data_IF_901209745237
#
_entry.id   IF_901209745237
#
_cell.length_a   1.000
_cell.length_b   1.000
_cell.length_c   1.000
_cell.angle_alpha   90.00
_cell.angle_beta   90.00
_cell.angle_gamma   90.00
#
_symmetry.space_group_name_H-M   'P 1'
#
loop_
_entity.id
_entity.type
_entity.pdbx_description
1 polymer ?
#
# COMPACT_ATOMS: atom_id res chain seq x y z
N UNK A 1 3.64 -2.16 -13.00
CA UNK A 1 4.64 -1.32 -12.30
C UNK A 1 4.36 -1.63 -10.88
N UNK A 2 5.99 -1.92 -10.59
CA UNK A 2 6.48 -2.54 -9.39
C UNK A 2 7.30 -1.08 -8.22
N UNK A 3 6.74 -1.13 -7.46
CA UNK A 3 7.33 -0.41 -6.12
C UNK A 3 7.15 -0.95 -4.96
N UNK A 4 7.89 -0.22 -4.10
CA UNK A 4 7.93 -0.94 -2.80
C UNK A 4 7.06 -0.78 -1.79
N UNK A 5 6.16 -1.59 -1.27
CA UNK A 5 5.18 -1.36 -0.64
C UNK A 5 5.41 -0.29 -0.11
N UNK A 6 6.15 0.64 1.00
CA UNK A 6 6.34 1.50 1.60
C UNK A 6 5.93 2.72 1.11
N UNK A 7 6.68 2.95 -0.29
CA UNK A 7 6.36 3.71 -0.91
C UNK A 7 5.27 4.19 -1.75
N UNK A 8 4.91 2.88 -2.20
CA UNK A 8 3.03 2.94 -2.67
C UNK A 8 2.29 3.09 -1.79
N UNK A 9 2.34 2.41 -0.25
CA UNK A 9 1.09 3.33 0.75
C UNK A 9 1.43 4.50 0.70
N UNK A 10 2.57 5.59 1.03
CA UNK A 10 3.00 6.93 1.51
C UNK A 10 2.44 7.04 0.48
N UNK A 11 2.91 7.32 -0.80
CA UNK A 11 2.24 7.58 -2.18
C UNK A 11 0.38 7.41 -2.22
N UNK A 12 -0.24 6.73 -1.71
CA UNK A 12 -1.38 7.01 -1.70
C UNK A 12 -1.94 6.97 -0.58
N UNK A 13 -1.23 7.92 0.22
CA UNK A 13 -1.70 8.87 0.93
C UNK A 13 -1.92 8.12 2.80
N UNK A 14 -1.27 6.74 3.22
CA UNK A 14 -1.74 6.06 4.04
C UNK A 14 -1.41 6.33 5.45
N UNK A 15 0.00 7.12 5.14
CA UNK A 15 0.63 7.99 6.47
C UNK A 15 1.66 8.68 5.82
N UNK A 16 2.85 8.79 7.18
CA UNK A 16 4.02 9.01 6.43
C UNK A 16 4.57 7.89 6.32
N UNK A 17 6.16 7.71 5.69
CA UNK A 17 6.89 7.17 5.40
C UNK A 17 6.95 6.19 7.12
N UNK A 18 7.38 6.72 7.85
CA UNK A 18 7.37 6.20 9.43
C UNK A 18 6.39 5.35 9.50
N UNK A 19 5.41 5.92 9.34
CA UNK A 19 4.01 5.21 9.87
C UNK A 19 3.55 4.01 9.24
N UNK A 20 3.61 3.94 7.75
CA UNK A 20 3.61 3.07 6.88
C UNK A 20 4.23 1.72 7.26
N UNK A 21 6.14 2.49 7.79
CA UNK A 21 6.54 0.74 8.10
C UNK A 21 5.72 0.36 9.36
N UNK A 22 5.81 1.17 10.37
CA UNK A 22 5.27 0.59 11.49
C UNK A 22 3.96 -0.39 11.44
N UNK A 23 3.25 0.21 10.47
CA UNK A 23 1.79 -0.70 10.23
C UNK A 23 2.36 -2.27 9.26
N UNK A 24 2.86 -1.97 8.42
CA UNK A 24 3.80 -3.44 7.87
C UNK A 24 4.11 -4.02 8.79
N UNK A 25 4.91 -3.34 9.66
CA UNK A 25 5.98 -4.67 10.79
C UNK A 25 4.74 -5.29 11.62
N UNK A 26 3.41 -4.51 12.39
CA UNK A 26 2.18 -5.32 13.09
C UNK A 26 1.66 -5.69 11.86
N UNK A 27 1.73 -6.18 10.78
CA UNK A 27 1.08 -6.87 9.99
C UNK A 27 -0.40 -6.40 9.84
N UNK A 28 -0.65 -4.83 9.87
CA UNK A 28 -1.55 -4.74 9.41
C UNK A 28 -1.76 -4.42 7.82
N UNK A 29 -0.94 -4.58 7.28
CA UNK A 29 -0.77 -4.61 5.51
C UNK A 29 -1.09 -6.06 5.00
N UNK A 30 -1.63 -6.28 3.96
CA UNK A 30 -1.57 -7.50 3.23
C UNK A 30 -1.60 -7.01 1.83
N UNK A 31 -0.86 -8.17 1.40
CA UNK A 31 -0.73 -8.71 -0.36
C UNK A 31 -1.28 -9.77 -0.80
N UNK A 32 -2.37 -9.38 -1.49
CA UNK A 32 -2.94 -10.45 -2.16
C UNK A 32 -3.29 -11.78 -0.68
N UNK A 33 -3.76 -11.15 0.38
CA UNK A 33 -4.17 -11.83 0.96
C UNK A 33 -3.17 -12.55 1.91
N UNK A 34 -1.89 -11.79 1.80
CA UNK A 34 -0.98 -12.20 2.47
C UNK A 34 -0.32 -11.21 3.31
N UNK A 35 -0.17 -11.72 4.45
CA UNK A 35 0.25 -10.45 5.55
C UNK A 35 1.93 -10.08 5.37
N UNK A 36 1.69 -8.82 4.48
CA UNK A 36 3.12 -8.20 3.87
C UNK A 36 3.93 -7.72 5.57
N UNK A 37 5.06 -7.90 5.90
CA UNK A 37 5.69 -7.61 7.34
C UNK A 37 7.16 -6.94 7.30
N UNK A 38 7.40 -6.80 5.45
CA UNK A 38 8.87 -5.97 4.74
C UNK A 38 8.35 -4.71 4.34
N UNK A 39 8.69 -3.51 4.84
CA UNK A 39 8.30 -2.60 4.11
C UNK A 39 9.03 -2.61 2.14
N UNK A 40 10.57 -3.02 2.56
CA UNK A 40 10.97 -3.00 1.03
C UNK A 40 10.33 -3.84 0.44
N UNK A 41 9.03 -4.90 0.29
CA UNK A 41 8.32 -6.02 -0.30
C UNK A 41 8.26 -5.06 -1.51
N UNK A 42 8.34 -5.49 -2.79
CA UNK A 42 7.91 -4.81 -4.40
C UNK A 42 6.60 -5.19 -4.42
N UNK A 43 5.89 -4.50 -4.79
CA UNK A 43 4.28 -4.95 -5.34
C UNK A 43 3.89 -4.35 -6.84
N UNK A 44 3.39 -5.23 -7.17
CA UNK A 44 2.79 -4.39 -8.84
C UNK A 44 1.52 -3.94 -8.31
N UNK A 45 1.58 -2.21 -8.52
CA UNK A 45 0.64 -1.53 -8.74
C UNK A 45 -0.63 -1.71 -9.04
N UNK A 46 -0.54 -2.48 -10.40
CA UNK A 46 -1.56 -2.69 -11.14
C UNK A 46 -2.20 -4.28 -10.53
N UNK A 47 -1.44 -5.15 -10.44
CA UNK A 47 -2.32 -6.56 -10.24
C UNK A 47 -2.34 -7.39 -8.98
N UNK A 48 -1.27 -6.58 -7.94
CA UNK A 48 -1.17 -7.03 -6.54
C UNK A 48 -2.48 -6.16 -5.46
N UNK A 49 -3.19 -6.91 -4.75
CA UNK A 49 -3.99 -6.64 -4.46
C UNK A 49 -3.76 -6.42 -2.73
N UNK A 50 -3.18 -5.05 -2.39
CA UNK A 50 -2.91 -4.06 -1.32
C UNK A 50 -4.12 -3.54 -0.42
N UNK A 51 -4.03 -4.56 1.29
CA UNK A 51 -5.32 -4.13 2.27
C UNK A 51 -4.29 -3.49 3.06
N UNK A 52 -4.70 -2.42 3.49
CA UNK A 52 -3.92 -1.53 4.43
C UNK A 52 -4.88 -1.60 5.36
N UNK A 53 -4.86 -1.76 6.64
CA UNK A 53 -5.80 -1.95 7.85
C UNK A 53 -6.88 -2.42 7.35
N UNK A 54 -7.14 -3.06 6.64
CA UNK A 54 -8.80 -3.68 6.32
C UNK A 54 -8.97 -3.02 4.87
N UNK A 55 -8.55 -1.98 4.69
CA UNK A 55 -8.71 -1.43 3.47
C UNK A 55 -8.32 -1.26 2.20
N UNK A 56 -8.86 -1.62 1.02
CA UNK A 56 -8.60 -2.04 -0.22
C UNK A 56 -7.91 -1.01 -0.76
N UNK A 57 -6.77 -1.01 -0.93
CA UNK A 57 -5.61 0.26 -1.81
C UNK A 57 -6.08 -0.19 -3.04
N UNK A 58 -5.97 1.10 -3.93
CA UNK A 58 -6.33 1.12 -5.48
C UNK A 58 -5.16 2.05 -6.29
N UNK A 59 -4.19 1.92 -7.17
CA UNK A 59 -3.56 2.68 -7.64
C UNK A 59 -4.29 3.37 -8.38
N UNK A 60 -4.76 3.89 -8.57
CA UNK A 60 -5.89 5.09 -9.64
C UNK A 60 -4.58 6.11 -10.00
N UNK A 61 -3.90 5.86 -11.23
CA UNK A 61 -3.40 7.18 -11.06
C UNK A 61 -3.47 8.47 -11.82
N UNK A 62 -5.72 8.79 -12.13
CA UNK A 62 -5.69 9.51 -12.06
C UNK A 62 -7.53 9.62 -11.99
N UNK A 63 -8.09 10.10 -11.48
CA UNK A 63 -8.87 10.48 -11.57
C UNK A 63 -9.66 10.65 -9.96
N UNK A 64 -9.19 10.27 -9.94
CA UNK A 64 -10.16 10.19 -8.83
C UNK A 64 -10.73 11.21 -8.46
N UNK A 65 -10.21 11.48 -8.61
CA UNK A 65 -10.65 12.05 -8.17
C UNK A 65 -11.18 12.87 -7.83
N UNK A 66 -11.20 12.43 -8.28
CA UNK A 66 -11.60 13.19 -7.87
C UNK A 66 -11.75 13.28 -7.50
N UNK A 67 -11.90 13.42 -7.71
CA UNK A 67 -12.95 14.15 -7.25
C UNK A 67 -13.04 14.45 -6.56
N UNK A 68 -13.31 14.77 -6.92
CA UNK A 68 -13.77 14.47 -6.57
C UNK A 68 -13.61 15.39 -5.82
#
# INVERSE_FOLDING_TARGET
>A
MKLRLDKYLTEMGCGTRSQVKKEILKGSVSVNGEIAKKAERKVDTEKDEIIFKGEKIFYAGYEYFMLN
#
